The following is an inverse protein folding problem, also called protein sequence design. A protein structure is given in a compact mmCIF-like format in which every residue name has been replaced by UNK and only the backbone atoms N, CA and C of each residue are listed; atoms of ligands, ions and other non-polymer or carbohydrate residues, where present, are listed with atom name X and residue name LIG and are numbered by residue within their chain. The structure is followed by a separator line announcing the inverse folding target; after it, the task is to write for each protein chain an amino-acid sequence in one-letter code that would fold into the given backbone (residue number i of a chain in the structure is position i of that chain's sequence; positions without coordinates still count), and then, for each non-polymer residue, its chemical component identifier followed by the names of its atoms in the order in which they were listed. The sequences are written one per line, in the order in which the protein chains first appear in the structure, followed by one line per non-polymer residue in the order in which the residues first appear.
data_IF_562109905467
#
_entry.id   IF_562109905467
#
_cell.length_a   1.000
_cell.length_b   1.000
_cell.length_c   1.000
_cell.angle_alpha   90.00
_cell.angle_beta   90.00
_cell.angle_gamma   90.00
#
_symmetry.space_group_name_H-M   'P 1'
#
loop_
_entity.id
_entity.type
_entity.pdbx_description
1 polymer ?
#
# COMPACT_ATOMS: atom_id res chain seq x y z
N UNK A 1 -11.12 -16.92 -5.44
CA UNK A 1 -10.35 -16.85 -6.63
C UNK A 1 -10.27 -16.16 -7.25
N UNK A 2 -11.14 -15.29 -7.83
CA UNK A 2 -11.01 -13.90 -8.63
C UNK A 2 -10.24 -12.57 -7.69
N UNK A 3 -10.95 -12.92 -6.51
CA UNK A 3 -9.85 -12.27 -6.01
C UNK A 3 -8.25 -11.63 -5.90
N UNK A 4 -7.80 -12.79 -5.58
CA UNK A 4 -6.31 -13.12 -5.66
C UNK A 4 -5.90 -13.09 -7.27
N UNK A 5 -6.34 -13.21 -8.11
CA UNK A 5 -6.26 -12.85 -9.88
C UNK A 5 -6.00 -11.76 -9.73
N UNK A 6 -7.15 -10.58 -9.54
CA UNK A 6 -7.13 -9.42 -9.50
C UNK A 6 -6.05 -8.70 -8.17
N UNK A 7 -5.61 -9.17 -7.71
CA UNK A 7 -4.05 -8.89 -6.50
C UNK A 7 -3.29 -9.00 -7.33
N UNK A 8 -2.86 -10.50 -8.10
CA UNK A 8 -1.75 -10.69 -9.08
C UNK A 8 -1.88 -9.74 -9.77
N UNK A 9 -2.90 -9.52 -10.85
CA UNK A 9 -2.98 -8.28 -12.01
C UNK A 9 -2.42 -7.24 -11.48
N UNK A 10 -2.72 -6.28 -10.25
CA UNK A 10 -2.71 -4.75 -9.63
C UNK A 10 -1.02 -5.13 -9.18
N UNK A 11 -0.38 -6.11 -8.43
CA UNK A 11 1.49 -6.57 -8.39
C UNK A 11 1.70 -6.29 -9.43
N UNK A 12 1.46 -7.28 -10.45
CA UNK A 12 2.55 -6.66 -11.68
C UNK A 12 2.76 -5.48 -12.30
N UNK A 13 1.82 -3.95 -12.14
CA UNK A 13 1.85 -3.00 -12.08
C UNK A 13 3.29 -2.71 -11.67
N UNK A 14 3.86 -2.92 -10.76
CA UNK A 14 4.96 -2.59 -9.87
C UNK A 14 5.76 -3.51 -10.16
N UNK A 15 7.41 -2.78 -10.39
CA UNK A 15 8.79 -3.43 -10.29
C UNK A 15 8.82 -4.40 -8.93
N UNK A 16 10.12 -4.70 -8.81
CA UNK A 16 10.25 -5.12 -7.48
C UNK A 16 10.42 -4.21 -6.27
N UNK A 17 11.55 -3.32 -6.48
CA UNK A 17 11.65 -2.13 -5.40
C UNK A 17 10.18 -1.52 -5.56
N UNK A 18 9.70 -0.78 -6.36
CA UNK A 18 8.23 -0.24 -6.18
C UNK A 18 7.07 -0.72 -5.05
N UNK A 19 7.38 -2.33 -5.62
CA UNK A 19 6.72 -3.09 -4.67
C UNK A 19 6.89 -2.72 -3.42
N UNK A 20 8.48 -3.08 -3.39
CA UNK A 20 8.66 -3.05 -1.40
C UNK A 20 8.28 -1.44 -0.64
N UNK A 21 8.92 -0.83 -1.42
CA UNK A 21 8.59 0.45 -1.07
C UNK A 21 6.74 1.17 -0.63
N UNK A 22 6.30 0.48 -1.69
CA UNK A 22 4.57 0.63 -1.27
C UNK A 22 4.33 -0.07 -0.43
N UNK A 23 4.76 -1.34 0.15
CA UNK A 23 4.85 -2.12 1.44
C UNK A 23 5.27 -1.39 2.67
N UNK A 24 6.22 -1.00 2.78
CA UNK A 24 7.04 -0.17 3.89
C UNK A 24 6.63 1.16 4.00
N UNK A 25 5.51 1.92 3.03
CA UNK A 25 4.63 3.42 3.58
C UNK A 25 3.70 2.14 4.18
N UNK A 26 2.79 1.53 4.01
CA UNK A 26 1.76 0.91 4.48
C UNK A 26 1.59 0.40 5.81
N UNK A 27 2.94 -0.04 5.94
CA UNK A 27 3.35 -0.94 7.10
C UNK A 27 3.56 0.61 8.11
N UNK A 28 4.20 1.28 7.55
CA UNK A 28 4.98 2.79 8.57
C UNK A 28 3.40 3.56 9.13
N UNK A 29 2.41 3.54 8.13
CA UNK A 29 0.68 3.67 8.35
C UNK A 29 0.29 3.03 9.23
N UNK A 30 0.31 1.94 9.07
CA UNK A 30 -0.35 0.98 9.68
C UNK A 30 0.33 0.61 11.55
N UNK A 31 1.35 0.97 11.59
CA UNK A 31 2.10 1.17 12.60
C UNK A 31 1.64 2.65 13.52
N UNK A 32 1.72 3.89 12.45
CA UNK A 32 1.16 5.12 13.11
C UNK A 32 -0.41 4.51 13.89
N UNK A 33 -1.09 3.70 13.19
CA UNK A 33 -2.47 3.70 13.66
C UNK A 33 -3.11 2.48 14.84
N UNK A 34 -1.76 2.27 15.30
CA UNK A 34 -1.40 1.11 16.87
C UNK A 34 -2.19 0.22 17.03
N UNK A 35 -4.22 0.36 17.40
CA UNK A 35 -5.29 -0.46 17.01
C UNK A 35 -6.31 -0.49 15.95
N UNK A 36 -6.13 0.62 15.58
CA UNK A 36 -6.96 0.51 14.00
C UNK A 36 -6.67 -0.54 12.63
N UNK A 37 -6.72 -2.12 12.38
CA UNK A 37 -6.64 -2.90 11.87
C UNK A 37 -6.88 -2.35 10.38
N UNK A 38 -7.28 -1.03 9.70
CA UNK A 38 -7.57 -0.84 8.56
C UNK A 38 -7.15 0.23 7.90
N UNK A 39 -6.78 0.47 6.78
CA UNK A 39 -6.80 1.67 6.19
C UNK A 39 -7.99 2.28 5.67
N UNK A 40 -8.22 3.62 5.92
CA UNK A 40 -9.27 4.41 5.39
C UNK A 40 -9.04 5.43 4.27
N UNK A 41 -9.63 5.70 3.79
CA UNK A 41 -9.38 6.65 2.93
C UNK A 41 -8.07 8.01 3.09
N UNK A 42 -8.29 8.04 4.25
CA UNK A 42 -7.43 9.23 4.88
C UNK A 42 -6.20 8.69 4.74
N UNK A 43 -5.51 7.64 5.08
CA UNK A 43 -4.44 6.84 4.66
C UNK A 43 -4.01 6.74 3.25
N UNK A 44 -4.78 5.94 2.46
CA UNK A 44 -4.62 6.11 1.34
C UNK A 44 -4.14 7.48 0.47
N UNK A 45 -4.60 8.51 1.27
CA UNK A 45 -4.05 10.17 0.39
C UNK A 45 -2.76 9.93 1.27
N UNK A 46 -2.60 9.58 2.62
CA UNK A 46 -1.53 9.71 3.14
C UNK A 46 -0.23 8.82 2.38
N UNK A 47 -0.45 7.82 1.92
CA UNK A 47 0.65 6.46 1.17
C UNK A 47 0.52 7.02 0.13
N UNK A 48 -0.65 7.92 -0.71
CA UNK A 48 -0.58 8.53 -2.21
C UNK A 48 0.91 9.38 -2.50
N UNK A 49 0.74 10.47 -1.53
CA UNK A 49 1.16 11.32 -1.19
C UNK A 49 2.78 11.53 -0.96
N UNK A 50 3.25 10.01 0.29
CA UNK A 50 4.72 9.51 -0.06
C UNK A 50 4.94 9.03 -1.00
N UNK A 51 4.26 8.46 -1.80
CA UNK A 51 4.84 7.22 -3.15
C UNK A 51 4.69 8.94 -4.29
N UNK A 52 4.15 9.51 -4.31
CA UNK A 52 5.03 10.85 -4.83
C UNK A 52 5.91 11.65 -5.34
N UNK A 53 6.97 10.86 -4.15
CA UNK A 53 8.45 11.41 -4.36
C UNK A 53 9.48 10.84 -4.97
N UNK A 54 9.39 10.07 -6.18
CA UNK A 54 9.91 10.17 -7.06
C UNK A 54 9.00 10.29 -8.36
#
# INVERSE_FOLDING_TARGET
MELIKEFLEFRKRFTKLEWFELNQIIDLRLKEKADKLELDDFDIQIICERLKVH
#
